data_IF_625658581252
#
_entry.id   IF_625658581252
#
_cell.length_a   1.000
_cell.length_b   1.000
_cell.length_c   1.000
_cell.angle_alpha   90.00
_cell.angle_beta   90.00
_cell.angle_gamma   90.00
#
_symmetry.space_group_name_H-M   'P 1'
#
loop_
_entity.id
_entity.type
_entity.pdbx_description
1 polymer ?
#
# COMPACT_ATOMS: atom_id res chain seq x y z
N UNK A 1 -18.14 -15.19 3.13
CA UNK A 1 -18.53 -14.92 1.45
C UNK A 1 -18.72 -13.61 1.19
N UNK A 2 -18.10 -12.78 0.36
CA UNK A 2 -18.60 -11.40 -0.40
C UNK A 2 -19.36 -11.01 -1.62
N UNK A 3 -20.31 -10.52 -0.91
CA UNK A 3 -20.98 -9.96 -2.38
C UNK A 3 -20.66 -9.08 -3.64
N UNK A 4 -21.23 -9.08 -4.89
CA UNK A 4 -21.06 -7.84 -5.47
C UNK A 4 -21.37 -6.58 -5.52
N UNK A 5 -20.55 -5.98 -6.01
CA UNK A 5 -20.92 -4.35 -5.54
C UNK A 5 -21.93 -3.96 -6.30
N UNK A 6 -22.63 -4.56 -6.93
CA UNK A 6 -24.05 -4.11 -7.72
C UNK A 6 -24.85 -5.10 -7.14
N UNK A 7 -25.03 -5.88 -6.09
CA UNK A 7 -25.80 -6.65 -5.04
C UNK A 7 -25.60 -5.94 -3.65
N UNK A 8 -24.48 -5.37 -3.28
CA UNK A 8 -24.18 -4.27 -2.44
C UNK A 8 -24.83 -3.43 -2.65
N UNK A 9 -25.07 -2.41 -3.80
CA UNK A 9 -26.04 -1.65 -3.80
C UNK A 9 -27.44 -1.50 -3.85
N UNK A 10 -28.08 -3.01 -4.61
CA UNK A 10 -29.19 -3.33 -4.14
C UNK A 10 -29.76 -3.59 -3.30
N UNK A 11 -29.04 -4.08 -1.90
CA UNK A 11 -29.35 -4.45 -0.99
C UNK A 11 -29.41 -3.40 0.21
N UNK A 12 -28.30 -2.81 -0.07
CA UNK A 12 -27.84 -1.70 1.25
C UNK A 12 -27.67 -0.25 0.66
N UNK A 13 -27.99 0.25 -0.73
CA UNK A 13 -28.11 1.37 -1.12
C UNK A 13 -29.51 1.72 -1.83
N UNK A 14 -29.98 0.76 -2.81
CA UNK A 14 -31.22 1.04 -3.66
C UNK A 14 -32.64 1.79 -2.29
N UNK A 15 -32.82 2.84 -3.09
CA UNK A 15 -33.92 3.46 -2.45
C UNK A 15 -33.35 4.23 -1.05
N UNK A 16 -32.41 4.83 -0.50
CA UNK A 16 -31.98 5.17 0.16
C UNK A 16 -31.88 6.90 0.02
N UNK A 17 -32.06 7.49 1.09
CA UNK A 17 -31.56 8.84 0.79
C UNK A 17 -30.52 9.47 0.85
N UNK A 18 -29.69 10.49 0.18
CA UNK A 18 -28.68 10.70 -0.09
C UNK A 18 -28.04 10.75 1.32
N UNK A 19 -28.53 11.29 2.83
CA UNK A 19 -27.72 11.21 3.82
C UNK A 19 -27.37 10.15 4.32
N UNK A 20 -28.73 8.63 3.87
CA UNK A 20 -28.21 7.52 4.39
C UNK A 20 -27.61 6.73 3.70
N UNK A 21 -27.07 7.41 2.47
CA UNK A 21 -25.87 6.85 1.53
C UNK A 21 -24.78 7.62 1.71
N UNK A 22 -24.59 8.73 2.50
CA UNK A 22 -23.37 9.33 2.88
C UNK A 22 -23.03 8.89 4.51
N UNK A 23 -24.30 8.22 5.51
CA UNK A 23 -23.51 7.62 6.69
C UNK A 23 -23.13 6.04 5.93
N UNK A 24 -23.44 5.88 5.02
CA UNK A 24 -22.98 4.20 4.49
C UNK A 24 -21.59 4.18 3.84
N UNK A 25 -20.84 5.25 3.56
CA UNK A 25 -20.09 5.74 2.87
C UNK A 25 -18.89 5.97 3.96
N UNK A 26 -19.01 7.02 5.76
CA UNK A 26 -18.75 7.04 6.17
C UNK A 26 -18.40 5.78 7.35
N UNK A 27 -19.34 4.65 7.25
CA UNK A 27 -19.22 3.31 7.68
C UNK A 27 -18.02 2.47 6.93
N UNK A 28 -18.14 3.07 5.78
CA UNK A 28 -17.53 2.17 5.09
C UNK A 28 -16.07 2.17 4.79
N UNK A 29 -15.68 4.00 4.98
CA UNK A 29 -14.36 4.05 5.28
C UNK A 29 -13.48 3.91 6.53
N UNK A 30 -14.48 3.80 7.73
CA UNK A 30 -14.41 3.09 8.99
C UNK A 30 -13.95 1.85 9.32
N UNK A 31 -14.47 1.21 8.22
CA UNK A 31 -14.43 -0.52 8.53
C UNK A 31 -13.27 -0.85 7.46
N UNK A 32 -12.98 0.07 6.49
CA UNK A 32 -11.65 -0.37 6.25
C UNK A 32 -10.49 -0.06 6.26
N UNK A 33 -10.45 1.43 7.34
CA UNK A 33 -9.66 2.01 8.23
C UNK A 33 -9.09 0.87 9.46
N UNK A 34 -10.18 0.59 9.99
CA UNK A 34 -10.28 -0.56 11.13
C UNK A 34 -9.40 -2.14 10.15
N UNK A 35 -9.96 -2.41 9.19
CA UNK A 35 -9.14 -4.00 8.92
C UNK A 35 -7.55 -3.03 8.68
N UNK A 36 -7.38 -2.29 7.87
CA UNK A 36 -5.72 -1.85 7.90
C UNK A 36 -5.09 -1.69 9.26
N UNK A 37 -6.24 -1.18 10.15
CA UNK A 37 -5.17 -0.85 11.27
C UNK A 37 -4.97 -2.50 12.40
N UNK A 38 -5.86 -3.32 11.98
CA UNK A 38 -5.82 -4.49 12.61
C UNK A 38 -4.72 -5.44 11.97
N UNK A 39 -4.47 -5.31 10.36
CA UNK A 39 -3.22 -6.18 9.79
C UNK A 39 -1.84 -5.39 9.91
N UNK A 40 -2.18 -4.07 10.41
CA UNK A 40 -0.65 -3.30 10.74
C UNK A 40 -0.17 -3.48 12.40
N UNK A 41 -0.99 -4.11 13.32
CA UNK A 41 -0.52 -4.42 14.22
C UNK A 41 0.47 -5.19 14.95
N UNK A 42 1.15 -5.16 15.12
CA UNK A 42 2.70 -6.08 15.94
C UNK A 42 1.99 -7.19 16.36
N UNK A 43 0.96 -7.15 16.95
CA UNK A 43 0.07 -8.66 17.22
C UNK A 43 -1.05 -9.34 16.32
N UNK A 44 -0.77 -9.29 15.17
CA UNK A 44 -1.53 -9.68 14.07
C UNK A 44 -0.59 -10.33 13.99
N UNK A 45 -1.36 -11.68 14.09
CA UNK A 45 -0.65 -13.11 13.44
C UNK A 45 -1.58 -13.38 12.70
N UNK A 46 -1.49 -14.01 11.58
CA UNK A 46 -2.43 -14.68 10.26
C UNK A 46 -2.18 -15.88 11.16
N UNK A 47 -3.84 -15.46 11.45
CA UNK A 47 -4.34 -17.26 12.20
C UNK A 47 -4.82 -17.91 10.95
N UNK A 48 -5.27 -18.95 11.61
CA UNK A 48 -5.33 -19.83 9.97
C UNK A 48 -6.68 -19.29 8.99
N UNK A 49 -6.52 -19.31 7.67
CA UNK A 49 -7.04 -18.59 7.12
C UNK A 49 -8.46 -18.36 7.27
N UNK A 50 -9.56 -17.26 8.03
CA UNK A 50 -10.63 -16.60 7.88
C UNK A 50 -10.97 -16.45 7.00
N UNK A 51 -12.16 -17.15 6.23
CA UNK A 51 -12.35 -16.19 4.84
C UNK A 51 -13.83 -15.36 5.47
N UNK A 52 -13.95 -14.40 4.73
CA UNK A 52 -13.07 -13.79 4.05
C UNK A 52 -11.41 -13.09 4.90
N UNK A 53 -10.70 -13.29 3.64
CA UNK A 53 -9.31 -12.72 4.69
C UNK A 53 -9.56 -11.17 4.72
N UNK A 54 -8.83 -10.35 5.57
CA UNK A 54 -8.87 -8.95 5.84
C UNK A 54 -8.44 -8.18 4.46
N UNK A 55 -7.43 -8.96 3.81
CA UNK A 55 -7.14 -8.41 2.23
C UNK A 55 -8.39 -8.63 1.40
N UNK A 56 -9.18 -9.60 1.51
CA UNK A 56 -10.35 -9.66 0.89
C UNK A 56 -11.11 -8.70 0.80
N UNK A 57 -11.21 -8.13 2.39
CA UNK A 57 -12.58 -7.17 2.69
C UNK A 57 -12.09 -6.52 2.21
N UNK A 58 -10.68 -5.74 2.82
CA UNK A 58 -10.47 -4.63 1.95
C UNK A 58 -10.55 -4.26 0.85
N UNK A 59 -10.41 -5.15 -0.18
CA UNK A 59 -10.92 -5.15 -1.78
C UNK A 59 -12.15 -4.76 -2.05
N UNK A 60 -12.88 -5.79 -1.64
CA UNK A 60 -14.64 -5.66 -1.59
C UNK A 60 -14.84 -4.17 -1.01
N UNK A 61 -14.52 -3.71 0.11
CA UNK A 61 -15.07 -2.53 0.74
C UNK A 61 -14.62 -1.62 0.17
N UNK A 62 -13.49 -1.32 -0.34
CA UNK A 62 -13.22 -0.11 -1.89
C UNK A 62 -14.18 -0.26 -2.49
N UNK A 63 -14.31 -1.29 -3.16
CA UNK A 63 -15.89 -1.51 -4.49
C UNK A 63 -16.91 -1.33 -3.85
N UNK A 64 -17.45 -1.43 -2.79
CA UNK A 64 -18.21 -1.34 -2.09
C UNK A 64 -18.62 0.61 -2.11
N UNK A 65 -17.06 1.51 -1.47
CA UNK A 65 -17.28 2.58 -1.35
C UNK A 65 -17.44 3.60 -2.93
N UNK A 66 -16.81 2.87 -3.88
CA UNK A 66 -16.63 3.16 -4.98
C UNK A 66 -18.12 3.64 -5.24
N UNK A 67 -19.11 2.19 -5.61
CA UNK A 67 -20.16 2.32 -6.09
C UNK A 67 -21.22 3.12 -5.26
N UNK A 68 -21.24 3.55 -3.69
CA UNK A 68 -21.63 4.23 -2.94
C UNK A 68 -21.64 5.86 -3.09
N UNK A 69 -20.01 6.43 -3.58
CA UNK A 69 -19.92 7.31 -3.75
C UNK A 69 -20.63 7.55 -5.25
N UNK A 70 -20.61 6.59 -6.35
CA UNK A 70 -21.71 6.99 -7.37
C UNK A 70 -23.25 6.91 -7.12
N UNK A 71 -23.91 6.62 -6.12
CA UNK A 71 -24.99 6.38 -5.78
C UNK A 71 -25.77 7.81 -5.19
N UNK A 72 -24.49 8.29 -4.34
CA UNK A 72 -24.53 9.53 -3.62
C UNK A 72 -24.39 10.67 -4.70
N UNK A 73 -23.75 10.68 -5.96
CA UNK A 73 -24.01 11.52 -6.66
C UNK A 73 -25.04 11.49 -7.68
N UNK A 74 -25.46 10.09 -8.08
CA UNK A 74 -26.65 10.01 -8.67
C UNK A 74 -27.94 10.50 -7.53
N UNK A 75 -28.44 10.62 -6.59
CA UNK A 75 -28.73 10.76 -5.65
C UNK A 75 -29.21 12.65 -5.63
N UNK A 76 -28.00 12.72 -6.43
CA UNK A 76 -28.01 14.61 -6.26
C UNK A 76 -27.25 14.92 -5.14
N UNK A 77 -26.45 14.24 -4.48
CA UNK A 77 -25.29 14.86 -3.95
C UNK A 77 -23.79 15.32 -4.64
N UNK A 78 -23.33 16.38 -3.74
CA UNK A 78 -21.80 15.86 -4.04
C UNK A 78 -21.01 15.55 -3.38
N UNK A 79 -20.09 14.77 -3.62
CA UNK A 79 -18.84 14.37 -2.93
C UNK A 79 -17.65 14.55 -3.16
N UNK A 80 -17.35 15.39 -1.49
CA UNK A 80 -16.09 16.30 -1.95
C UNK A 80 -14.79 15.44 -1.06
N UNK A 81 -13.71 14.92 -1.76
CA UNK A 81 -12.91 14.47 -0.92
C UNK A 81 -11.95 14.84 0.35
N UNK A 82 -12.06 13.76 0.93
CA UNK A 82 -11.09 14.22 2.26
C UNK A 82 -9.64 14.31 2.15
N UNK A 83 -9.04 14.81 3.26
CA UNK A 83 -7.50 15.29 2.94
C UNK A 83 -6.91 14.41 2.28
N UNK A 84 -7.28 12.89 2.89
CA UNK A 84 -6.44 11.85 2.65
C UNK A 84 -6.62 10.93 1.12
N UNK A 85 -8.05 11.22 0.74
CA UNK A 85 -8.35 10.76 -0.60
C UNK A 85 -7.37 11.91 -1.42
N UNK A 86 -7.62 12.79 -1.09
CA UNK A 86 -6.60 14.11 -2.16
C UNK A 86 -5.44 13.58 -2.37
N UNK A 87 -4.48 12.44 -1.60
CA UNK A 87 -3.03 12.27 -1.42
C UNK A 87 -3.16 11.36 -2.31
N UNK A 88 -4.34 10.48 -2.24
CA UNK A 88 -4.25 9.26 -2.97
C UNK A 88 -4.45 9.24 -4.59
N UNK A 89 -5.65 10.45 -4.68
CA UNK A 89 -5.17 10.81 -6.14
C UNK A 89 -4.45 11.37 -6.50
N UNK A 90 -3.98 12.79 -5.77
CA UNK A 90 -2.46 13.18 -5.79
C UNK A 90 -1.63 12.23 -6.73
N UNK A 91 -1.48 11.27 -5.15
CA UNK A 91 -0.09 10.30 -5.91
C UNK A 91 -0.44 9.37 -7.17
N UNK A 92 -1.82 8.91 -7.62
CA UNK A 92 -2.24 8.05 -8.28
C UNK A 92 -2.01 8.96 -10.21
N UNK A 93 -2.45 10.28 -9.96
CA UNK A 93 -2.58 10.96 -10.97
C UNK A 93 -0.91 11.46 -11.41
N UNK A 94 0.17 10.92 -10.51
CA UNK A 94 1.42 11.04 -10.53
C UNK A 94 2.15 10.08 -10.93
N UNK A 95 1.48 8.75 -10.56
CA UNK A 95 2.32 7.41 -10.82
C UNK A 95 3.44 7.02 -12.04
N UNK A 96 2.78 7.48 -12.99
CA UNK A 96 3.68 7.44 -14.37
C UNK A 96 4.59 8.01 -14.38
N UNK A 97 4.77 9.22 -13.42
CA UNK A 97 5.98 9.80 -13.79
C UNK A 97 6.66 9.83 -12.76
N UNK A 98 6.89 8.74 -11.72
CA UNK A 98 7.85 8.14 -11.04
C UNK A 98 8.70 7.51 -11.82
N UNK A 99 10.06 8.28 -11.64
CA UNK A 99 11.51 8.75 -12.16
C UNK A 99 12.60 7.12 -11.40
N UNK A 100 11.98 7.71 -9.83
CA UNK A 100 13.23 6.88 -8.58
C UNK A 100 12.18 6.31 -7.74
N UNK A 101 12.71 5.27 -7.54
CA UNK A 101 12.35 4.86 -5.86
C UNK A 101 13.20 4.30 -5.35
N UNK A 102 13.37 4.67 -3.98
CA UNK A 102 14.71 4.46 -2.80
C UNK A 102 13.86 3.79 -2.12
N UNK A 103 13.85 2.35 -1.65
CA UNK A 103 13.70 2.18 -0.53
C UNK A 103 14.71 1.64 0.02
N UNK A 104 14.44 1.66 1.63
CA UNK A 104 15.81 1.50 2.86
C UNK A 104 15.21 0.67 3.90
N UNK A 105 15.44 -0.15 4.13
CA UNK A 105 15.35 -0.64 5.52
C UNK A 105 16.85 -1.64 6.32
N UNK A 106 16.82 -1.07 7.31
CA UNK A 106 17.64 -2.20 8.10
C UNK A 106 17.69 -1.52 9.96
N UNK A 107 18.99 -2.07 10.59
CA UNK A 107 18.56 -1.56 11.72
C UNK A 107 20.57 -1.01 11.98
N UNK A 108 20.37 -0.59 13.50
CA UNK A 108 21.53 0.54 13.68
C UNK A 108 22.60 -0.24 13.98
N UNK A 109 22.55 -1.64 14.31
CA UNK A 109 24.10 -2.42 14.14
C UNK A 109 24.43 -3.09 12.67
N UNK A 110 23.15 -3.31 12.09
CA UNK A 110 23.39 -4.51 10.63
C UNK A 110 23.64 -3.05 9.82
N UNK A 111 23.10 -1.91 9.35
CA UNK A 111 23.55 -0.45 8.46
C UNK A 111 21.78 -0.49 8.18
N UNK A 112 21.73 -0.12 7.13
CA UNK A 112 20.73 0.32 5.83
C UNK A 112 20.82 -0.19 4.76
N UNK A 113 20.17 -1.48 4.59
CA UNK A 113 19.87 -1.70 2.86
C UNK A 113 18.75 -0.82 1.77
N UNK A 114 19.68 -0.63 0.91
CA UNK A 114 18.62 0.47 -0.08
C UNK A 114 18.19 -0.36 -0.97
N UNK A 115 17.50 -0.46 -1.31
CA UNK A 115 16.72 -1.15 -3.06
C UNK A 115 16.60 0.08 -3.57
N UNK A 116 17.08 0.63 -4.88
CA UNK A 116 16.56 1.34 -5.76
C UNK A 116 16.39 0.94 -7.20
N UNK A 117 15.08 1.82 -7.89
CA UNK A 117 14.90 1.51 -8.74
C UNK A 117 14.45 2.66 -9.77
N UNK A 118 15.50 2.87 -10.39
CA UNK A 118 15.81 3.79 -12.13
C UNK A 118 14.79 3.82 -12.72
N UNK A 119 13.47 4.49 -13.39
CA UNK A 119 12.62 4.20 -14.20
C UNK A 119 12.71 5.37 -15.42
N UNK A 120 13.50 4.38 -16.17
CA UNK A 120 13.36 5.97 -17.65
C UNK A 120 12.79 4.85 -18.70
N UNK A 121 13.23 5.22 -19.75
CA UNK A 121 12.78 4.07 -21.02
C UNK A 121 13.10 2.63 -20.68
N UNK A 122 14.19 2.57 -19.98
CA UNK A 122 14.52 0.74 -19.28
C UNK A 122 14.51 1.32 -18.05
N UNK A 123 13.65 -0.02 -16.46
CA UNK A 123 14.15 -0.25 -15.74
C UNK A 123 15.10 -1.03 -15.37
N UNK A 124 16.57 -0.42 -13.88
CA UNK A 124 17.03 -0.22 -13.85
C UNK A 124 17.23 -0.17 -12.44
N UNK A 125 17.25 -1.81 -11.59
CA UNK A 125 17.21 -1.48 -10.54
C UNK A 125 18.64 -2.36 -9.70
N UNK A 126 18.62 -1.98 -8.33
CA UNK A 126 20.35 -2.35 -7.72
C UNK A 126 19.91 -1.99 -6.25
N UNK A 127 20.52 -2.77 -5.61
CA UNK A 127 20.58 -2.78 -4.09
C UNK A 127 22.24 -1.86 -3.86
N UNK A 128 21.98 -1.15 -2.54
CA UNK A 128 22.94 -0.86 -1.92
C UNK A 128 23.10 -1.21 -0.23
N UNK A 129 24.38 -1.49 -0.34
CA UNK A 129 25.12 -1.99 1.17
C UNK A 129 26.48 -0.92 1.74
N UNK A 130 26.30 -0.13 2.68
CA UNK A 130 27.18 1.00 2.35
C UNK A 130 27.98 1.00 1.30
N UNK A 131 29.29 1.06 0.88
CA UNK A 131 29.80 1.33 -0.15
C UNK A 131 30.06 0.43 -1.70
N UNK A 132 28.82 -0.90 -1.20
CA UNK A 132 28.56 -2.03 -2.18
C UNK A 132 27.46 -1.82 -2.67
N UNK A 133 27.54 -1.96 -4.60
CA UNK A 133 26.27 -1.44 -5.33
C UNK A 133 26.31 -2.93 -6.18
N UNK A 134 24.89 -3.87 -5.87
CA UNK A 134 24.54 -5.37 -6.88
C UNK A 134 23.41 -4.84 -7.70
N UNK A 135 23.57 -4.94 -9.14
CA UNK A 135 22.35 -5.34 -9.79
C UNK A 135 21.55 -5.82 -8.97
N UNK A 136 20.58 -5.63 -9.51
CA UNK A 136 18.98 -6.55 -9.07
C UNK A 136 17.88 -6.68 -9.93
N UNK A 137 17.63 -7.66 -10.34
CA UNK A 137 16.91 -8.48 -11.16
C UNK A 137 15.78 -8.31 -10.40
N UNK A 138 14.37 -7.44 -10.89
CA UNK A 138 13.10 -7.94 -10.47
C UNK A 138 11.94 -8.12 -11.55
N UNK A 139 11.62 -9.40 -11.08
CA UNK A 139 11.07 -10.50 -11.47
C UNK A 139 9.14 -10.47 -11.24
N UNK A 140 8.64 -10.22 -12.51
CA UNK A 140 7.14 -10.73 -12.19
C UNK A 140 7.23 -11.81 -11.62
N UNK A 141 6.44 -12.31 -10.55
CA UNK A 141 6.22 -13.83 -10.57
C UNK A 141 5.11 -14.74 -10.74
N UNK A 142 4.41 -13.73 -11.21
CA UNK A 142 2.82 -14.59 -11.60
C UNK A 142 3.55 -14.45 -13.06
N UNK A 143 3.86 -14.06 -14.12
CA UNK A 143 4.49 -14.23 -14.90
C UNK A 143 5.61 -14.39 -15.70
N UNK A 144 6.69 -14.94 -14.32
CA UNK A 144 7.67 -15.54 -15.02
C UNK A 144 8.70 -14.57 -15.72
N UNK A 145 8.64 -13.66 -15.96
CA UNK A 145 9.04 -12.50 -16.69
C UNK A 145 10.09 -11.28 -15.88
N UNK A 146 10.99 -10.55 -16.35
CA UNK A 146 11.08 -9.80 -15.75
C UNK A 146 10.29 -8.48 -15.93
N UNK A 147 10.45 -7.22 -14.93
CA UNK A 147 9.70 -6.44 -14.95
C UNK A 147 10.37 -5.33 -16.22
N UNK A 148 8.63 -5.13 -17.08
CA UNK A 148 8.87 -3.84 -17.83
C UNK A 148 8.32 -2.33 -16.85
N UNK A 149 8.67 -1.60 -17.50
CA UNK A 149 8.08 0.02 -16.64
C UNK A 149 6.84 0.02 -16.21
N UNK A 150 5.98 -0.62 -17.39
CA UNK A 150 4.45 -0.44 -17.34
C UNK A 150 3.92 -1.44 -16.02
N UNK A 151 4.74 -3.05 -16.33
CA UNK A 151 4.19 -4.15 -15.64
C UNK A 151 4.54 -3.62 -14.12
N UNK A 152 5.64 -3.57 -13.56
CA UNK A 152 5.94 -2.38 -12.61
C UNK A 152 5.33 -1.44 -12.16
N UNK A 153 4.91 -0.35 -12.58
CA UNK A 153 4.29 0.34 -12.53
C UNK A 153 2.77 0.46 -12.17
N UNK A 154 1.77 -0.89 -13.35
CA UNK A 154 0.84 -1.32 -12.64
C UNK A 154 1.23 -2.45 -11.18
N UNK A 155 2.16 -3.01 -10.99
CA UNK A 155 1.76 -3.55 -9.82
C UNK A 155 2.40 -2.65 -8.57
N UNK A 156 3.10 -1.68 -8.29
CA UNK A 156 3.33 -0.75 -7.67
C UNK A 156 1.84 0.25 -7.71
N UNK A 157 0.69 0.11 -8.36
CA UNK A 157 -0.68 0.82 -8.27
C UNK A 157 -1.63 -0.02 -7.47
N UNK A 158 -1.42 -1.69 -7.98
CA UNK A 158 -1.99 -2.32 -7.18
C UNK A 158 -1.76 -2.69 -5.11
N UNK A 159 -0.77 -1.93 -5.06
CA UNK A 159 -0.32 -1.74 -3.51
C UNK A 159 -0.45 -0.61 -2.78
N UNK A 160 -1.40 0.19 -4.07
CA UNK A 160 -2.52 1.44 -3.13
C UNK A 160 -1.31 2.07 -1.88
N UNK A 161 -0.46 2.33 -2.65
CA UNK A 161 0.51 3.10 -1.55
C UNK A 161 0.05 4.83 -1.01
N UNK A 162 -0.46 5.09 -2.14
CA UNK A 162 -1.37 6.94 -2.02
C UNK A 162 -2.02 6.64 -0.61
N UNK A 163 -2.61 5.22 -0.38
CA UNK A 163 -3.61 5.17 0.92
C UNK A 163 -2.80 4.80 2.09
N UNK A 164 -1.60 4.93 2.38
CA UNK A 164 -0.85 4.84 3.12
C UNK A 164 -0.37 6.08 4.16
N UNK A 165 0.20 6.02 5.66
CA UNK A 165 0.12 6.62 6.73
C UNK A 165 1.80 7.81 5.87
N UNK A 166 2.27 8.36 6.54
CA UNK A 166 3.43 9.33 6.34
C UNK A 166 4.10 8.53 6.81
N UNK A 167 4.23 8.38 8.22
CA UNK A 167 5.13 7.64 9.25
C UNK A 167 3.97 6.60 9.76
N UNK A 168 5.06 5.59 10.61
CA UNK A 168 4.39 4.29 11.16
C UNK A 168 5.21 4.22 12.43
N UNK A 169 4.35 4.00 13.63
CA UNK A 169 5.48 3.70 14.90
C UNK A 169 4.18 2.99 15.10
N UNK A 170 5.23 2.08 16.35
CA UNK A 170 4.40 0.97 17.53
C UNK A 170 3.44 1.96 18.20
N UNK A 171 3.94 2.55 19.02
CA UNK A 171 3.37 3.36 19.91
C UNK A 171 2.17 4.04 19.59
N UNK A 172 1.03 3.78 18.34
CA UNK A 172 -0.29 3.91 18.04
C UNK A 172 -1.08 2.76 18.82
N UNK A 173 0.19 1.53 19.23
CA UNK A 173 -0.66 0.50 19.29
C UNK A 173 -0.10 0.15 20.85
N UNK A 174 0.54 0.85 21.70
CA UNK A 174 0.82 0.83 22.69
C UNK A 174 2.30 -0.11 23.12
N UNK A 175 2.76 0.37 22.30
CA UNK A 175 3.94 -0.27 22.30
C UNK A 175 5.28 0.69 21.45
N UNK A 176 6.60 0.12 22.54
CA UNK A 176 7.94 0.77 22.27
C UNK A 176 9.27 -0.56 22.03
N UNK A 177 9.34 -0.80 20.84
CA UNK A 177 10.31 -0.88 20.57
C UNK A 177 11.58 -0.96 20.28
N UNK A 178 12.99 -0.59 20.84
CA UNK A 178 14.09 -0.57 20.45
C UNK A 178 15.66 -1.37 20.13
N UNK A 179 14.81 -2.00 19.15
CA UNK A 179 16.21 -2.61 18.22
C UNK A 179 16.70 -2.01 17.85
N UNK A 180 16.28 -0.37 16.61
CA UNK A 180 16.89 -0.01 16.31
C UNK A 180 16.48 -0.09 14.58
N UNK A 181 15.51 -0.80 14.20
CA UNK A 181 15.01 -1.55 12.81
C UNK A 181 14.47 -0.07 12.67
N UNK A 182 14.25 0.26 11.14
CA UNK A 182 13.61 1.10 10.35
C UNK A 182 13.60 1.35 9.05
N UNK A 183 12.74 1.51 8.19
CA UNK A 183 12.44 1.88 6.77
C UNK A 183 12.43 2.77 6.02
N UNK A 184 12.47 3.20 5.41
CA UNK A 184 12.09 4.74 4.08
C UNK A 184 11.79 4.36 2.83
N UNK A 185 10.89 4.99 2.41
CA UNK A 185 10.66 4.76 1.01
C UNK A 185 10.02 6.15 0.33
N UNK A 186 10.88 6.34 -0.70
CA UNK A 186 11.03 7.78 -1.24
C UNK A 186 10.65 7.28 -2.61
N UNK A 187 9.51 8.12 -3.39
CA UNK A 187 9.03 8.28 -5.00
C UNK A 187 9.63 9.69 -5.32
N UNK A 188 10.61 9.53 -6.39
CA UNK A 188 11.07 10.87 -6.81
C UNK A 188 10.24 10.80 -8.49
N UNK A 189 9.87 12.10 -8.80
CA UNK A 189 9.30 12.40 -10.31
C UNK A 189 9.93 13.15 -10.99
N UNK A 190 9.33 12.81 -12.44
CA UNK A 190 10.33 13.23 -13.71
C UNK A 190 9.69 14.91 -14.53
N UNK A 191 8.25 15.11 -13.36
CA UNK A 191 6.85 16.41 -14.02
C UNK A 191 6.99 17.39 -13.14
N UNK A 192 8.10 17.02 -11.80
CA UNK A 192 8.02 18.32 -11.36
C UNK A 192 7.56 18.31 -10.00
N UNK A 193 7.14 17.19 -9.61
CA UNK A 193 6.16 17.05 -8.89
C UNK A 193 6.79 16.86 -7.73
N UNK A 194 6.85 17.01 -6.24
CA UNK A 194 7.73 16.90 -5.09
C UNK A 194 7.53 15.78 -4.39
N UNK A 195 9.25 14.91 -4.28
CA UNK A 195 9.20 13.26 -3.63
C UNK A 195 8.43 13.48 -2.50
N UNK A 196 7.75 12.60 -2.71
CA UNK A 196 6.97 11.45 -1.70
C UNK A 196 7.30 10.68 -0.72
N UNK A 197 7.21 10.86 0.44
CA UNK A 197 8.13 10.21 1.79
C UNK A 197 7.41 8.82 2.38
N UNK A 198 7.77 7.93 2.80
CA UNK A 198 7.18 7.20 4.17
C UNK A 198 8.19 6.61 5.00
N UNK A 199 8.07 6.42 6.20
CA UNK A 199 9.05 5.81 6.76
C UNK A 199 8.49 4.96 8.24
N UNK A 200 8.85 4.37 8.80
CA UNK A 200 8.57 3.60 9.88
C UNK A 200 9.46 3.09 10.43
N UNK A 201 8.86 3.01 11.94
CA UNK A 201 10.21 2.40 13.11
C UNK A 201 9.26 1.12 13.77
N UNK A 202 9.29 0.19 13.60
CA UNK A 202 9.13 -1.39 13.62
C UNK A 202 7.66 -1.39 13.29
N UNK A 203 7.29 -0.66 12.33
CA UNK A 203 5.90 -0.79 12.13
C UNK A 203 5.73 -0.51 10.64
N UNK A 204 4.45 -0.86 9.97
CA UNK A 204 4.72 -1.21 8.50
C UNK A 204 3.03 -1.07 7.97
N UNK A 205 2.86 -0.49 6.95
CA UNK A 205 1.91 -0.76 6.23
C UNK A 205 1.02 -2.59 6.35
N UNK A 206 -0.14 -2.26 6.06
CA UNK A 206 -0.72 -3.26 6.13
C UNK A 206 -0.30 -4.63 4.68
N UNK A 207 -0.14 -4.15 3.76
CA UNK A 207 0.48 -4.98 2.20
C UNK A 207 2.02 -4.50 2.11
N UNK A 208 3.12 -4.27 3.23
CA UNK A 208 4.32 -4.43 3.64
C UNK A 208 5.15 -5.70 2.83
N UNK A 209 5.16 -6.75 3.49
CA UNK A 209 5.21 -7.74 3.10
C UNK A 209 5.44 -7.64 0.93
N UNK A 210 4.21 -7.68 0.39
CA UNK A 210 3.91 -7.04 -1.43
C UNK A 210 4.86 -6.04 -1.88
N UNK A 211 4.87 -5.30 -0.83
CA UNK A 211 6.35 -4.16 -1.40
C UNK A 211 7.61 -5.02 -1.18
N UNK A 212 8.17 -5.95 -0.46
CA UNK A 212 8.97 -6.43 0.25
C UNK A 212 9.34 -7.39 -1.44
N UNK A 213 8.23 -8.27 -1.60
CA UNK A 213 8.13 -9.37 -2.88
C UNK A 213 8.56 -8.26 -3.74
N UNK A 214 7.64 -7.03 -4.27
CA UNK A 214 8.05 -6.41 -5.30
C UNK A 214 9.42 -5.85 -5.62
N UNK A 215 10.45 -6.04 -4.50
CA UNK A 215 11.69 -5.42 -4.40
C UNK A 215 12.47 -6.94 -4.55
N UNK A 216 12.11 -7.75 -4.49
CA UNK A 216 12.61 -9.48 -4.83
C UNK A 216 13.13 -9.64 -3.35
N UNK A 217 12.98 -9.01 -2.32
CA UNK A 217 13.24 -9.52 -1.20
C UNK A 217 12.51 -11.12 -0.38
N UNK A 218 12.94 -11.38 -0.10
CA UNK A 218 12.39 -12.72 0.66
C UNK A 218 12.93 -12.87 1.65
N UNK A 219 12.18 -13.11 2.57
CA UNK A 219 12.74 -13.12 4.15
C UNK A 219 13.03 -14.56 4.47
N UNK A 220 12.97 -15.59 3.42
CA UNK A 220 12.99 -16.81 3.56
C UNK A 220 14.58 -17.21 3.31
N UNK A 221 15.51 -16.35 3.36
CA UNK A 221 16.89 -16.78 2.94
C UNK A 221 17.97 -16.36 4.52
N UNK A 222 16.96 -16.21 5.44
CA UNK A 222 17.81 -16.48 6.85
C UNK A 222 17.70 -17.61 7.96
N UNK A 223 17.89 -18.69 7.18
CA UNK A 223 18.14 -19.58 7.80
C UNK A 223 19.41 -21.02 6.97
N UNK A 224 20.65 -20.34 6.71
CA UNK A 224 21.68 -20.79 6.37
C UNK A 224 22.67 -19.90 7.40
N UNK A 225 23.22 -20.28 8.33
CA UNK A 225 24.50 -20.22 9.41
C UNK A 225 24.53 -20.90 10.35
N UNK A 226 25.67 -22.01 9.92
CA UNK A 226 26.12 -22.90 10.72
C UNK A 226 25.13 -23.74 11.99
#
# INVERSE_FOLDING_TARGET
MMISPESYYEQYIKGKTKEQIRSAIHGLKQEMGRLKNTMESPDYVQEPIVHPSEDTSIHWTREYLERAKLAYVQAGGTYNLSKSEEKVVDFDANTDSICKITFSIGGFFGGYRSYVVEISDNLKAYTKLWENVEPLALLDTDNDETFTKSTFISALADLYIGEWRRSYSTQRFGYMVCDGTQWELEFEYNNGHKPVRFNGDNSYPYNFDKLKMLFGINDTEEVEDE
#
